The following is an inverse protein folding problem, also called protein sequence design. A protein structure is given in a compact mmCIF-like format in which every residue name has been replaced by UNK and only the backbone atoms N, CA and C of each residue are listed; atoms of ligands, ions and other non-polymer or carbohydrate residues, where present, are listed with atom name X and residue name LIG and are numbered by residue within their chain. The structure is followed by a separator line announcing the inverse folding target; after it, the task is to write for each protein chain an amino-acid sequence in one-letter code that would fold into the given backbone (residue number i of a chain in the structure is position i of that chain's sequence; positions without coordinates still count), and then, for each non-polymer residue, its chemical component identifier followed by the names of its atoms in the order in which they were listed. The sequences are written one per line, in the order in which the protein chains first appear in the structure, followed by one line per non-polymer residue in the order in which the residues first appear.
data_IF_799291515869
#
_entry.id   IF_799291515869
#
_cell.length_a   1.000
_cell.length_b   1.000
_cell.length_c   1.000
_cell.angle_alpha   90.00
_cell.angle_beta   90.00
_cell.angle_gamma   90.00
#
_symmetry.space_group_name_H-M   'P 1'
#
loop_
_entity.id
_entity.type
_entity.pdbx_description
1 polymer ?
#
# COMPACT_ATOMS: atom_id res chain seq x y z
N UNK A 1 -9.55 -6.98 6.06
CA UNK A 1 -8.58 -7.10 5.00
C UNK A 1 -7.56 -6.53 5.00
N UNK A 2 -5.68 -6.94 4.19
CA UNK A 2 -4.50 -6.42 4.67
C UNK A 2 -4.64 -5.74 3.42
N UNK A 3 -3.80 -5.09 2.82
CA UNK A 3 -3.22 -3.73 2.31
C UNK A 3 -1.87 -3.63 2.21
N UNK A 4 -1.45 -3.30 0.82
CA UNK A 4 -0.07 -2.74 0.58
C UNK A 4 0.30 -1.48 -0.31
N UNK A 5 0.49 -0.75 0.89
CA UNK A 5 0.31 0.75 0.00
C UNK A 5 1.31 0.57 -1.42
N UNK A 6 2.28 0.54 -1.27
CA UNK A 6 3.09 0.53 -2.48
C UNK A 6 3.75 1.87 -3.11
N UNK A 7 3.33 2.99 -2.69
CA UNK A 7 3.65 4.14 -2.80
C UNK A 7 3.83 4.90 -1.62
N UNK A 8 4.70 4.23 -0.56
CA UNK A 8 4.69 5.38 0.93
C UNK A 8 5.60 6.01 1.15
N UNK A 9 5.39 7.45 1.05
CA UNK A 9 6.74 8.11 0.89
C UNK A 9 6.37 9.74 2.06
N UNK A 10 6.84 10.12 2.31
CA UNK A 10 6.89 11.60 3.22
C UNK A 10 6.12 12.13 2.61
N UNK A 11 5.62 12.44 0.91
CA UNK A 11 4.64 13.57 1.01
C UNK A 11 3.44 13.13 1.15
N UNK A 12 3.41 11.97 1.10
CA UNK A 12 1.31 11.17 1.35
C UNK A 12 1.25 11.10 2.56
N UNK A 13 2.52 11.27 3.69
CA UNK A 13 1.81 11.52 5.06
C UNK A 13 1.18 12.85 5.37
N UNK A 14 -0.09 13.29 5.90
CA UNK A 14 -0.54 14.57 6.08
C UNK A 14 -0.22 14.27 7.46
N UNK A 15 0.26 15.30 8.38
CA UNK A 15 0.20 16.05 9.73
C UNK A 15 -1.34 16.73 9.97
N UNK A 16 -1.84 15.93 10.89
CA UNK A 16 -3.39 16.38 11.09
C UNK A 16 -3.20 16.98 12.80
N UNK A 17 -2.31 17.00 13.22
CA UNK A 17 -1.68 17.29 15.01
C UNK A 17 -0.65 16.83 15.15
N UNK A 18 0.13 16.79 16.17
CA UNK A 18 1.02 16.57 16.98
C UNK A 18 2.05 15.45 16.99
N UNK A 19 0.41 14.67 17.33
CA UNK A 19 0.52 13.19 17.65
C UNK A 19 -0.60 12.10 16.41
N UNK A 20 -1.10 12.81 15.14
CA UNK A 20 -1.88 12.28 14.69
C UNK A 20 -1.62 12.47 13.17
N UNK A 21 -0.97 11.59 12.19
CA UNK A 21 -1.01 11.79 10.96
C UNK A 21 -2.41 10.54 10.00
N UNK A 22 -2.44 11.56 9.01
CA UNK A 22 -3.10 10.50 7.88
C UNK A 22 -2.51 9.97 6.57
N UNK A 23 -2.59 8.94 6.38
CA UNK A 23 -2.04 8.35 4.95
C UNK A 23 -2.48 8.92 3.68
N UNK A 24 -1.96 9.17 2.80
CA UNK A 24 -2.84 9.33 1.42
C UNK A 24 -2.52 8.92 0.37
N UNK A 25 -3.24 8.63 -0.55
CA UNK A 25 -2.72 8.22 -2.10
C UNK A 25 -2.49 6.75 -2.03
N UNK A 26 -4.29 5.90 -1.93
CA UNK A 26 -3.76 4.61 -2.05
C UNK A 26 -4.12 4.08 -3.46
N UNK A 27 -4.07 5.04 -4.18
CA UNK A 27 -4.03 4.62 -6.00
C UNK A 27 -3.28 3.45 -6.46
N UNK A 28 -2.31 3.50 -5.62
CA UNK A 28 -1.48 1.91 -5.85
C UNK A 28 -1.12 0.64 -5.32
N UNK A 29 -2.57 0.84 -4.19
CA UNK A 29 -2.24 0.02 -3.26
C UNK A 29 -3.51 -1.13 -3.81
N UNK A 30 -2.46 -2.51 -3.34
CA UNK A 30 -2.85 -4.01 -3.40
C UNK A 30 -3.47 -4.53 -2.19
N UNK A 31 -4.58 -5.25 -2.29
CA UNK A 31 -5.06 -6.17 -1.03
C UNK A 31 -4.85 -7.16 -1.61
N UNK A 32 -4.28 -7.72 -0.28
CA UNK A 32 -3.56 -9.42 0.26
C UNK A 32 -4.97 -10.00 0.64
N UNK A 33 -5.50 -11.13 -0.16
CA UNK A 33 -6.17 -11.85 0.21
C UNK A 33 -6.28 -12.09 1.81
N UNK A 34 -7.33 -12.97 2.02
CA UNK A 34 -7.40 -13.56 3.15
C UNK A 34 -6.87 -14.84 3.77
N UNK A 35 -6.60 -15.58 2.66
CA UNK A 35 -6.15 -16.79 2.43
C UNK A 35 -4.92 -16.91 2.17
N UNK A 36 -4.11 -15.58 1.97
CA UNK A 36 -2.83 -15.49 1.71
C UNK A 36 -1.09 -14.88 2.69
N UNK A 37 -0.84 -14.63 2.88
CA UNK A 37 -0.21 -14.21 4.08
C UNK A 37 0.80 -12.90 3.18
N UNK A 38 0.71 -13.52 1.38
CA UNK A 38 1.78 -12.64 0.79
C UNK A 38 1.50 -12.48 -0.63
N UNK A 39 1.80 -11.68 -1.29
CA UNK A 39 1.33 -11.57 -2.62
C UNK A 39 2.62 -12.06 -3.83
N UNK A 40 2.56 -12.99 -4.27
CA UNK A 40 3.10 -14.06 -5.45
C UNK A 40 2.68 -12.98 -6.79
N UNK A 41 3.70 -13.20 -7.55
CA UNK A 41 3.67 -12.51 -8.66
C UNK A 41 3.61 -13.78 -10.06
N UNK A 42 2.64 -14.18 -10.70
CA UNK A 42 2.51 -15.31 -11.09
C UNK A 42 2.55 -15.02 -12.44
N UNK A 43 2.14 -13.84 -13.00
CA UNK A 43 1.85 -13.11 -14.09
C UNK A 43 2.56 -11.98 -14.53
N UNK A 44 3.39 -11.73 -16.11
CA UNK A 44 3.50 -10.24 -16.19
C UNK A 44 2.68 -9.34 -15.85
N UNK A 45 3.55 -8.31 -15.35
CA UNK A 45 2.40 -7.10 -14.88
C UNK A 45 1.83 -7.09 -13.71
N UNK A 46 1.68 -7.75 -13.08
CA UNK A 46 1.44 -8.28 -11.90
C UNK A 46 2.38 -7.84 -10.99
N UNK A 47 3.80 -7.46 -11.24
CA UNK A 47 5.20 -7.40 -10.24
C UNK A 47 4.53 -5.93 -9.66
N UNK A 48 4.81 -5.75 -7.90
CA UNK A 48 3.95 -3.97 -7.88
C UNK A 48 5.31 -3.45 -7.69
N UNK A 49 6.66 -3.74 -8.37
CA UNK A 49 8.15 -3.21 -8.59
C UNK A 49 8.48 -2.96 -9.92
N UNK A 50 7.95 -1.91 -10.91
CA UNK A 50 7.93 -1.90 -11.95
C UNK A 50 8.97 -2.96 -12.84
#
# INVERSE_FOLDING_TARGET
MRYVHRDLAARKVLVTSDTLVKIADFGLTKIIPVDKEYYRVTQPGESPIF
#
